data_IF_110896360145
#
_entry.id   IF_110896360145
#
_cell.length_a   1.000
_cell.length_b   1.000
_cell.length_c   1.000
_cell.angle_alpha   90.00
_cell.angle_beta   90.00
_cell.angle_gamma   90.00
#
_symmetry.space_group_name_H-M   'P 1'
#
loop_
_entity.id
_entity.type
_entity.pdbx_description
1 polymer ?
#
# COMPACT_ATOMS: atom_id res chain seq x y z
N UNK A 1 -0.80 -3.62 -24.50
CA UNK A 1 -1.09 -5.10 -24.37
C UNK A 1 0.19 -5.10 -23.81
N UNK A 2 1.79 -4.93 -23.76
CA UNK A 2 2.48 -5.35 -23.88
C UNK A 2 2.97 -5.23 -21.87
N UNK A 3 2.32 -3.98 -21.82
CA UNK A 3 2.70 -3.83 -19.98
C UNK A 3 1.23 -4.35 -19.11
N UNK A 4 0.06 -4.80 -19.80
CA UNK A 4 -0.86 -5.73 -19.07
C UNK A 4 0.11 -7.21 -19.16
N UNK A 5 0.67 -7.65 -20.03
CA UNK A 5 1.10 -8.95 -19.61
C UNK A 5 2.26 -9.16 -19.08
N UNK A 6 3.47 -8.18 -18.65
CA UNK A 6 4.23 -8.37 -17.54
C UNK A 6 3.72 -8.16 -16.13
N UNK A 7 2.79 -7.80 -15.94
CA UNK A 7 1.76 -7.69 -14.60
C UNK A 7 1.58 -9.31 -14.10
N UNK A 8 1.35 -9.75 -14.78
CA UNK A 8 0.30 -11.44 -14.59
C UNK A 8 1.18 -12.10 -14.29
N UNK A 9 2.89 -12.21 -14.76
CA UNK A 9 4.06 -12.99 -14.89
C UNK A 9 4.68 -12.89 -13.38
N UNK A 10 4.56 -11.52 -12.73
CA UNK A 10 5.37 -11.02 -11.73
C UNK A 10 4.15 -11.17 -10.73
N UNK A 11 2.62 -11.30 -10.77
CA UNK A 11 2.13 -11.65 -9.71
C UNK A 11 1.66 -12.74 -9.20
N UNK A 12 2.47 -13.81 -10.65
CA UNK A 12 1.90 -15.35 -10.18
C UNK A 12 3.39 -15.81 -9.29
N UNK A 13 4.88 -14.79 -9.90
CA UNK A 13 5.85 -14.96 -8.83
C UNK A 13 5.63 -14.84 -7.25
N UNK A 14 5.40 -13.87 -7.29
CA UNK A 14 5.21 -13.48 -5.88
C UNK A 14 4.05 -14.00 -5.02
N UNK A 15 2.67 -14.56 -5.79
CA UNK A 15 2.04 -15.25 -5.44
C UNK A 15 2.65 -16.66 -5.00
N UNK A 16 3.70 -17.26 -5.76
CA UNK A 16 4.09 -18.36 -5.25
C UNK A 16 4.98 -18.23 -4.14
N UNK A 17 6.10 -17.18 -4.25
CA UNK A 17 6.97 -16.64 -2.80
C UNK A 17 6.35 -16.84 -1.24
N UNK A 18 5.10 -15.58 -1.72
CA UNK A 18 4.29 -15.92 -0.36
C UNK A 18 3.68 -17.36 -0.20
N UNK A 19 3.00 -18.10 -1.12
CA UNK A 19 2.37 -19.61 -0.84
C UNK A 19 3.99 -20.54 -0.33
N UNK A 20 4.87 -20.08 -0.67
CA UNK A 20 6.06 -20.86 -0.25
C UNK A 20 6.61 -20.52 1.44
N UNK A 21 6.45 -19.19 1.64
CA UNK A 21 6.41 -18.61 2.98
C UNK A 21 5.27 -18.65 4.19
N UNK A 22 4.55 -19.13 3.31
CA UNK A 22 3.17 -20.14 4.70
C UNK A 22 3.64 -21.87 4.86
N UNK A 23 4.12 -22.09 4.16
CA UNK A 23 4.65 -23.55 4.76
C UNK A 23 5.64 -23.45 6.28
N UNK A 24 6.45 -24.53 6.68
CA UNK A 24 7.19 -24.29 7.64
C UNK A 24 8.72 -23.80 7.55
N UNK A 25 8.89 -23.30 6.73
CA UNK A 25 9.36 -22.38 6.33
C UNK A 25 9.59 -21.01 6.57
N UNK A 26 10.67 -20.40 7.98
CA UNK A 26 11.02 -19.48 7.82
C UNK A 26 11.19 -18.68 6.99
N UNK A 27 10.32 -17.58 6.56
CA UNK A 27 10.86 -16.71 5.46
C UNK A 27 11.03 -15.27 6.43
N UNK A 28 11.92 -15.33 5.96
CA UNK A 28 12.49 -13.39 7.00
C UNK A 28 11.08 -12.42 6.44
N UNK A 29 10.73 -12.01 7.69
CA UNK A 29 9.39 -10.68 7.82
C UNK A 29 9.26 -10.02 6.74
N UNK A 30 10.57 -9.35 6.79
CA UNK A 30 11.01 -8.27 5.90
C UNK A 30 10.96 -8.78 4.53
N UNK A 31 11.18 -9.69 3.73
CA UNK A 31 10.64 -10.37 2.46
C UNK A 31 9.62 -10.97 2.11
N UNK A 32 8.81 -11.18 2.99
CA UNK A 32 7.39 -11.57 3.46
C UNK A 32 6.76 -10.28 3.03
N UNK A 33 6.75 -9.14 3.86
CA UNK A 33 6.35 -7.83 3.68
C UNK A 33 6.28 -7.29 1.69
N UNK A 34 7.72 -7.25 1.76
CA UNK A 34 8.42 -6.68 0.51
C UNK A 34 7.32 -7.33 -0.59
N UNK A 35 7.36 -8.75 -0.74
CA UNK A 35 6.31 -9.72 -1.84
C UNK A 35 5.39 -8.91 -1.24
N UNK A 36 4.49 -9.10 -0.50
CA UNK A 36 3.15 -8.46 -0.39
C UNK A 36 3.50 -7.29 -0.87
N UNK A 37 3.81 -5.94 -0.57
CA UNK A 37 4.06 -4.96 -1.19
C UNK A 37 3.77 -4.77 -2.50
N UNK A 38 5.00 -5.56 -3.12
CA UNK A 38 5.23 -5.30 -4.51
C UNK A 38 4.08 -6.54 -5.50
N UNK A 39 3.59 -7.67 -4.55
CA UNK A 39 2.31 -7.99 -5.51
C UNK A 39 1.01 -6.66 -5.65
N UNK A 40 0.54 -6.41 -4.02
CA UNK A 40 -0.26 -5.14 -4.14
C UNK A 40 -0.23 -4.01 -4.66
N UNK A 41 1.12 -3.80 -5.31
CA UNK A 41 1.25 -2.53 -6.05
C UNK A 41 1.10 -2.90 -8.14
N UNK A 42 1.83 -4.21 -7.73
CA UNK A 42 0.73 -4.61 -9.71
C UNK A 42 -0.65 -4.87 -9.58
N UNK A 43 -1.29 -4.87 -8.78
CA UNK A 43 -2.90 -4.74 -8.57
C UNK A 43 -3.25 -3.48 -8.17
N UNK A 44 -2.30 -2.92 -7.81
CA UNK A 44 -2.48 -1.34 -7.82
C UNK A 44 -2.73 -0.74 -9.19
N UNK A 45 -1.85 -1.08 -10.24
CA UNK A 45 -1.74 -0.68 -11.22
C UNK A 45 -2.44 -0.83 -11.97
N UNK A 46 -3.81 -2.06 -12.10
CA UNK A 46 -4.21 -2.79 -12.48
C UNK A 46 -5.81 -2.23 -12.07
N UNK A 47 -5.99 -1.20 -11.12
CA UNK A 47 -7.00 -0.70 -10.15
C UNK A 47 -8.03 -1.85 -9.53
N UNK A 48 -7.24 -2.92 -9.35
CA UNK A 48 -7.61 -3.74 -8.13
C UNK A 48 -7.31 -3.22 -6.69
N UNK A 49 -7.60 -2.26 -6.44
CA UNK A 49 -8.05 -1.06 -5.56
C UNK A 49 -8.03 -2.27 -3.59
N UNK A 50 -8.85 -2.83 -3.66
CA UNK A 50 -9.10 -3.72 -2.59
C UNK A 50 -8.17 -4.99 -2.32
N UNK A 51 -8.06 -5.67 -3.44
CA UNK A 51 -7.28 -6.51 -3.37
C UNK A 51 -6.06 -6.09 -3.50
N UNK A 52 -5.51 -4.98 -3.78
CA UNK A 52 -4.18 -4.29 -3.42
C UNK A 52 -4.18 -3.57 -1.79
N UNK A 53 -5.06 -2.79 -1.45
CA UNK A 53 -5.02 -2.57 0.26
C UNK A 53 -5.07 -3.85 1.00
N UNK A 54 -5.65 -5.55 0.70
CA UNK A 54 -5.40 -6.37 1.29
C UNK A 54 -3.96 -6.89 1.48
N UNK A 55 -2.97 -7.25 0.34
CA UNK A 55 -1.86 -7.11 -0.01
C UNK A 55 -0.75 -6.02 0.98
N UNK A 56 -1.03 -4.78 0.86
CA UNK A 56 -0.42 -3.99 1.68
C UNK A 56 -0.89 -3.98 3.40
N UNK A 57 -2.19 -4.27 3.53
CA UNK A 57 -2.02 -4.71 5.15
C UNK A 57 -1.60 -6.49 5.80
N UNK A 58 -1.61 -7.18 4.48
CA UNK A 58 -0.86 -8.45 5.08
C UNK A 58 0.87 -7.76 4.91
N UNK A 59 1.63 -7.16 3.79
CA UNK A 59 2.65 -6.62 3.91
C UNK A 59 3.01 -5.98 5.73
N UNK A 60 2.21 -4.97 6.03
CA UNK A 60 2.21 -4.59 7.39
C UNK A 60 2.28 -5.55 8.39
N UNK A 61 1.33 -6.56 8.41
CA UNK A 61 1.07 -7.91 9.54
C UNK A 61 2.28 -8.37 9.52
N UNK A 62 3.33 -8.51 8.11
CA UNK A 62 4.31 -9.16 8.13
C UNK A 62 5.47 -8.46 8.41
N UNK A 63 5.81 -6.95 8.62
CA UNK A 63 6.53 -6.37 8.81
C UNK A 63 5.91 -4.78 9.17
N UNK A 64 5.88 -4.25 10.54
CA UNK A 64 5.17 -2.93 10.91
C UNK A 64 6.37 -1.99 10.78
N UNK A 65 7.40 -2.29 10.62
CA UNK A 65 8.50 -1.26 10.43
C UNK A 65 8.65 -1.42 8.79
N UNK A 66 7.93 -1.41 8.05
CA UNK A 66 7.77 -1.35 6.35
C UNK A 66 6.97 0.21 6.30
N UNK A 67 8.07 1.07 6.16
CA UNK A 67 6.51 2.00 5.61
C UNK A 67 6.12 2.22 4.52
N UNK A 68 6.88 1.62 3.38
CA UNK A 68 6.10 2.01 2.22
C UNK A 68 4.48 0.99 1.52
N UNK A 69 4.30 0.22 2.36
CA UNK A 69 2.72 -0.20 2.50
C UNK A 69 1.69 0.43 3.49
N UNK A 70 2.64 1.48 4.02
CA UNK A 70 1.13 2.56 5.02
C UNK A 70 1.24 3.30 3.80
N UNK A 71 2.26 3.68 3.26
CA UNK A 71 1.88 5.13 1.95
C UNK A 71 0.88 4.56 1.01
N UNK A 72 1.50 3.23 0.29
CA UNK A 72 0.95 3.02 -1.03
C UNK A 72 -0.94 2.62 -0.65
N UNK A 73 -1.24 1.74 0.52
CA UNK A 73 -2.90 1.52 1.08
C UNK A 73 -3.00 3.34 1.55
N UNK A 74 -2.68 4.27 2.32
CA UNK A 74 -3.03 5.48 2.36
C UNK A 74 -3.51 6.01 0.92
N UNK A 75 -2.47 6.00 -0.28
CA UNK A 75 -2.95 6.42 -1.91
C UNK A 75 -4.20 6.01 -2.48
N UNK A 76 -4.48 4.83 -1.80
CA UNK A 76 -5.69 3.88 -2.29
C UNK A 76 -7.07 4.76 -1.30
N UNK A 77 -6.39 4.66 0.01
CA UNK A 77 -7.71 5.30 0.74
C UNK A 77 -8.17 6.56 0.25
N UNK A 78 -6.78 7.91 -0.04
CA UNK A 78 -7.18 8.73 -0.60
C UNK A 78 -8.16 9.18 -1.90
N UNK A 79 -7.76 8.19 -2.70
CA UNK A 79 -8.50 7.68 -4.18
C UNK A 79 -9.96 7.54 -3.80
N UNK A 80 -10.22 6.62 -2.75
CA UNK A 80 -11.49 6.28 -2.29
C UNK A 80 -12.45 6.92 -1.68
N UNK A 81 -11.99 8.85 -0.81
CA UNK A 81 -12.33 9.55 -0.48
C UNK A 81 -12.09 8.97 1.31
N UNK A 82 -11.48 8.06 1.33
CA UNK A 82 -11.76 7.70 3.09
C UNK A 82 -10.28 8.77 3.57
N UNK A 83 -10.71 9.82 3.87
CA UNK A 83 -9.07 10.92 3.82
C UNK A 83 -8.99 10.67 5.29
N UNK A 84 -9.87 10.27 6.29
CA UNK A 84 -9.31 9.96 7.71
C UNK A 84 -7.98 9.13 7.77
N UNK A 85 -8.59 7.76 6.72
CA UNK A 85 -8.03 6.26 7.06
C UNK A 85 -6.42 6.78 6.26
N UNK A 86 -7.03 7.71 5.24
CA UNK A 86 -5.50 8.25 4.53
C UNK A 86 -4.36 8.85 4.85
N UNK A 87 -5.13 9.89 5.37
CA UNK A 87 -4.20 10.35 7.10
C UNK A 87 -3.41 9.51 7.54
N UNK A 88 -4.26 8.49 8.35
CA UNK A 88 -3.64 7.78 9.40
C UNK A 88 -2.74 6.86 8.75
N UNK A 89 -2.87 6.58 7.66
CA UNK A 89 -1.51 5.77 7.03
C UNK A 89 -0.73 6.45 6.48
N UNK A 90 -0.81 7.93 6.15
CA UNK A 90 0.72 8.69 5.83
C UNK A 90 1.29 9.24 6.89
N UNK A 91 0.62 9.32 7.88
CA UNK A 91 1.05 9.45 9.26
C UNK A 91 2.18 8.14 9.96
N UNK A 92 1.47 7.43 9.79
CA UNK A 92 2.58 6.35 10.27
C UNK A 92 3.41 5.76 9.01
N UNK A 93 3.10 6.27 7.95
CA UNK A 93 4.55 5.78 6.84
C UNK A 93 5.88 6.99 7.42
N UNK A 94 5.31 8.45 7.78
CA UNK A 94 6.02 9.49 8.26
C UNK A 94 6.82 9.35 9.58
N UNK A 95 6.11 8.36 10.55
CA UNK A 95 6.36 7.79 11.78
C UNK A 95 7.82 6.96 11.85
N UNK A 96 7.77 6.19 10.84
CA UNK A 96 8.44 5.00 10.50
C UNK A 96 9.97 5.62 9.30
N UNK A 97 9.57 6.68 8.67
CA UNK A 97 10.47 7.11 7.53
C UNK A 97 10.12 9.01 7.62
N UNK A 98 10.34 9.43 8.26
CA UNK A 98 10.80 11.10 8.70
C UNK A 98 10.60 11.78 7.27
N UNK A 99 11.63 11.14 6.33
CA UNK A 99 12.09 11.88 5.44
C UNK A 99 11.55 11.32 3.76
N UNK A 100 10.09 10.54 4.62
CA UNK A 100 9.37 9.83 3.35
C UNK A 100 8.75 11.46 2.36
N UNK A 101 9.38 11.95 2.30
CA UNK A 101 8.41 13.39 0.84
C UNK A 101 7.49 13.18 0.67
N UNK A 102 7.33 11.93 -0.29
CA UNK A 102 5.97 11.89 -1.32
C UNK A 102 4.41 11.20 0.03
N UNK A 103 4.81 10.96 1.16
CA UNK A 103 4.06 10.77 2.22
C UNK A 103 3.62 12.29 2.93
N UNK A 104 4.47 12.88 2.98
CA UNK A 104 4.53 14.00 3.43
C UNK A 104 3.87 14.69 2.48
N UNK A 105 3.95 15.03 1.12
CA UNK A 105 2.96 15.94 0.19
C UNK A 105 1.65 14.92 -0.20
N UNK A 106 1.41 13.69 -0.22
CA UNK A 106 0.51 13.10 0.00
C UNK A 106 -0.84 13.50 1.23
N UNK A 107 -0.25 13.47 2.56
CA UNK A 107 -0.65 13.64 3.78
C UNK A 107 -1.01 15.57 3.38
N UNK A 108 -0.36 15.90 2.82
CA UNK A 108 -0.93 17.69 3.22
C UNK A 108 -2.08 17.81 2.05
N UNK A 109 -2.12 16.91 0.74
CA UNK A 109 -2.78 17.04 0.05
C UNK A 109 -4.27 16.71 0.56
N UNK A 110 -4.57 15.04 0.77
CA UNK A 110 -5.85 14.57 2.14
C UNK A 110 -5.57 15.69 2.79
N UNK A 111 -5.05 16.22 3.37
CA UNK A 111 -5.71 17.50 4.62
C UNK A 111 -6.70 18.27 3.76
N UNK A 112 -6.44 19.17 2.48
CA UNK A 112 -6.97 20.02 1.92
C UNK A 112 -8.32 19.70 1.27
N UNK A 113 -7.89 18.69 0.47
CA UNK A 113 -9.39 18.11 0.06
C UNK A 113 -10.28 17.37 0.86
N UNK A 114 -9.74 16.98 2.02
CA UNK A 114 -10.93 16.88 3.33
C UNK A 114 -11.18 18.25 3.49
N UNK A 115 -10.97 19.29 3.78
CA UNK A 115 -11.58 20.27 4.14
C UNK A 115 -12.59 21.28 3.05
N UNK A 116 -11.65 21.00 1.89
CA UNK A 116 -12.64 21.50 0.61
C UNK A 116 -13.89 20.62 0.46
N UNK A 117 -14.01 19.55 0.81
CA UNK A 117 -15.29 18.22 0.73
C UNK A 117 -16.10 19.22 1.81
N UNK A 118 -15.57 19.25 3.09
CA UNK A 118 -16.43 19.67 4.18
C UNK A 118 -17.05 21.15 3.81
N UNK A 119 -16.25 22.22 3.24
CA UNK A 119 -16.56 23.44 2.93
C UNK A 119 -18.05 23.22 1.95
N UNK A 120 -17.41 22.39 1.11
CA UNK A 120 -19.02 21.87 -0.09
C UNK A 120 -19.84 21.65 0.44
N UNK A 121 -20.18 20.62 1.86
CA UNK A 121 -21.12 20.50 2.37
C UNK A 121 -21.26 18.86 2.41
N UNK A 122 -20.42 18.27 1.81
CA UNK A 122 -20.68 17.18 1.90
C UNK A 122 -20.03 16.11 3.22
#
# INVERSE_FOLDING_TARGET
EFIKRSYDRAEELYTKFISSCLQPRECEASKLAAAYNNRGQIKYFRVDFYEAMEDYTSAIKADSQFAVPFYNRGLIRYRLGYFDDAKSDFQQALKLRPDFEDAKVSLQQTILDQQDKMDRGY
#
